data_IF_398600894820
#
_entry.id   IF_398600894820
#
_cell.length_a   1.000
_cell.length_b   1.000
_cell.length_c   1.000
_cell.angle_alpha   90.00
_cell.angle_beta   90.00
_cell.angle_gamma   90.00
#
_symmetry.space_group_name_H-M   'P 1'
#
loop_
_entity.id
_entity.type
_entity.pdbx_description
1 polymer ?
#
# COMPACT_ATOMS: atom_id res chain seq x y z
N UNK A 1 -6.33 3.28 -81.20
CA UNK A 1 -5.18 3.49 -80.26
C UNK A 1 -5.48 3.39 -78.90
N UNK A 2 -4.36 2.57 -78.03
CA UNK A 2 -4.44 2.08 -76.68
C UNK A 2 -3.44 3.05 -75.90
N UNK A 3 -3.58 3.57 -74.98
CA UNK A 3 -2.65 4.27 -74.00
C UNK A 3 -3.12 3.89 -72.87
N UNK A 4 -2.12 3.10 -72.73
CA UNK A 4 -1.84 2.50 -70.71
C UNK A 4 -0.63 3.31 -70.42
N UNK A 5 -1.13 3.75 -68.80
CA UNK A 5 -0.04 3.82 -68.09
C UNK A 5 -1.15 4.99 -67.44
N UNK A 6 -0.89 5.63 -65.84
CA UNK A 6 -0.46 4.62 -64.55
C UNK A 6 -1.39 4.80 -63.47
N UNK A 7 -1.39 4.31 -62.55
CA UNK A 7 -1.88 3.71 -61.04
C UNK A 7 -0.55 5.12 -60.33
N UNK A 8 -0.75 5.99 -59.63
CA UNK A 8 -0.17 6.16 -58.75
C UNK A 8 -0.52 5.60 -57.49
N UNK A 9 0.48 4.91 -56.80
CA UNK A 9 0.81 4.18 -55.89
C UNK A 9 0.27 4.85 -54.55
N UNK A 10 -0.54 4.13 -53.82
CA UNK A 10 -0.63 4.63 -52.26
C UNK A 10 0.34 5.19 -51.19
N UNK A 11 0.01 6.38 -50.81
CA UNK A 11 0.80 7.56 -50.38
C UNK A 11 0.80 6.80 -49.26
N UNK A 12 1.50 6.18 -48.29
CA UNK A 12 1.45 5.79 -46.82
C UNK A 12 1.97 7.25 -46.42
N UNK A 13 1.06 7.53 -45.34
CA UNK A 13 1.64 8.46 -43.74
C UNK A 13 3.18 8.34 -43.95
N UNK A 14 3.79 8.72 -44.24
CA UNK A 14 4.81 8.60 -43.05
C UNK A 14 4.97 9.60 -41.86
N UNK A 15 5.14 8.21 -40.64
CA UNK A 15 4.68 8.40 -39.48
C UNK A 15 5.51 9.30 -38.81
N UNK A 16 6.02 10.63 -39.14
CA UNK A 16 6.83 11.69 -38.83
C UNK A 16 6.99 11.04 -37.54
N UNK A 17 7.86 10.03 -36.74
CA UNK A 17 7.92 9.79 -35.50
C UNK A 17 8.02 11.17 -34.80
N UNK A 18 8.17 11.41 -34.16
CA UNK A 18 8.37 13.30 -32.79
C UNK A 18 9.99 12.48 -32.52
N UNK A 19 10.21 13.05 -32.85
CA UNK A 19 12.14 12.90 -32.49
C UNK A 19 11.98 13.90 -31.12
N UNK A 20 11.70 13.17 -29.77
CA UNK A 20 11.83 13.89 -28.72
C UNK A 20 13.35 14.53 -28.24
N UNK A 21 13.30 15.46 -28.64
CA UNK A 21 14.38 16.04 -28.50
C UNK A 21 15.33 16.58 -26.74
N UNK A 22 15.18 15.26 -26.13
CA UNK A 22 15.06 15.72 -24.60
C UNK A 22 16.23 16.02 -24.71
N UNK A 23 16.19 17.70 -23.93
CA UNK A 23 17.87 18.01 -23.56
C UNK A 23 18.51 17.21 -22.75
N UNK A 24 19.96 17.28 -22.74
CA UNK A 24 20.90 16.37 -21.52
C UNK A 24 20.58 16.63 -20.56
N UNK A 25 20.04 18.07 -20.39
CA UNK A 25 19.39 19.04 -18.85
C UNK A 25 18.57 18.07 -18.13
N UNK A 26 17.51 17.68 -19.56
CA UNK A 26 16.36 17.28 -18.76
C UNK A 26 16.13 15.67 -18.37
N UNK A 27 17.19 15.00 -19.41
CA UNK A 27 17.90 13.68 -18.79
C UNK A 27 18.09 13.94 -17.40
N UNK A 28 18.89 14.92 -16.97
CA UNK A 28 19.65 15.13 -15.61
C UNK A 28 18.23 15.15 -15.00
N UNK A 29 17.89 15.63 -14.82
CA UNK A 29 16.59 16.15 -14.43
C UNK A 29 15.78 15.17 -13.79
N UNK A 30 15.08 14.40 -14.42
CA UNK A 30 14.54 12.84 -14.83
C UNK A 30 15.51 11.73 -13.64
N UNK A 31 16.69 11.96 -13.95
CA UNK A 31 17.58 11.16 -13.08
C UNK A 31 17.77 10.80 -12.08
N UNK A 32 17.99 12.32 -11.50
CA UNK A 32 18.35 12.71 -10.23
C UNK A 32 16.88 12.80 -9.61
N UNK A 33 15.61 13.17 -10.25
CA UNK A 33 14.30 12.65 -9.28
C UNK A 33 13.83 11.29 -8.95
N UNK A 34 14.47 10.38 -10.29
CA UNK A 34 14.34 8.95 -10.32
C UNK A 34 15.02 8.44 -9.15
N UNK A 35 16.34 9.07 -9.07
CA UNK A 35 17.08 8.33 -7.74
C UNK A 35 16.89 8.80 -6.79
N UNK A 36 16.19 9.99 -6.38
CA UNK A 36 15.68 10.48 -4.90
C UNK A 36 14.60 10.40 -4.80
N UNK A 37 13.60 9.58 -5.45
CA UNK A 37 12.40 9.43 -5.12
C UNK A 37 12.48 7.87 -4.65
N UNK A 38 13.62 7.03 -3.94
CA UNK A 38 13.35 5.49 -3.96
C UNK A 38 14.02 5.30 -2.77
N UNK A 39 13.50 5.96 -1.66
CA UNK A 39 13.52 6.29 -0.54
C UNK A 39 12.14 6.29 0.53
N UNK A 40 10.94 4.92 0.01
CA UNK A 40 10.03 5.04 1.41
C UNK A 40 10.81 4.08 2.37
N UNK A 41 11.41 5.09 2.90
CA UNK A 41 10.98 4.11 4.67
C UNK A 41 10.12 3.83 4.56
N UNK A 42 9.66 2.37 4.14
CA UNK A 42 9.54 1.72 4.41
C UNK A 42 9.74 0.72 6.16
N UNK A 43 9.07 1.59 7.00
CA UNK A 43 9.10 -0.03 8.39
C UNK A 43 8.66 -0.55 8.35
N UNK A 44 9.76 -1.54 8.14
CA UNK A 44 9.07 -3.46 8.18
C UNK A 44 8.15 -3.12 9.32
N UNK A 45 6.98 -3.19 9.63
CA UNK A 45 6.35 -3.96 10.89
C UNK A 45 6.38 -5.03 11.12
N UNK A 46 7.49 -5.66 11.97
CA UNK A 46 7.51 -6.60 12.22
C UNK A 46 6.13 -7.40 12.89
N UNK A 47 5.55 -8.08 11.78
CA UNK A 47 4.51 -8.74 12.22
C UNK A 47 4.92 -9.70 13.39
N UNK A 48 4.70 -9.80 14.68
CA UNK A 48 5.18 -10.06 15.69
C UNK A 48 4.47 -11.46 15.89
N UNK A 49 5.54 -12.13 16.24
CA UNK A 49 5.41 -14.32 15.67
C UNK A 49 3.75 -14.27 16.61
N UNK A 50 3.32 -14.52 16.27
CA UNK A 50 2.35 -14.92 16.71
C UNK A 50 1.73 -16.52 17.36
N UNK A 51 2.94 -16.66 17.85
CA UNK A 51 2.94 -18.00 18.03
C UNK A 51 3.84 -18.26 19.27
N UNK A 52 4.18 -17.49 20.08
CA UNK A 52 4.37 -17.43 21.49
C UNK A 52 3.25 -17.26 22.37
N UNK A 53 3.32 -18.72 23.17
CA UNK A 53 2.24 -18.78 24.02
C UNK A 53 2.69 -18.50 25.39
N UNK A 54 1.93 -16.53 25.76
CA UNK A 54 2.59 -15.86 27.18
C UNK A 54 1.06 -15.92 28.23
N UNK A 55 1.40 -16.22 29.18
CA UNK A 55 0.66 -15.96 30.46
C UNK A 55 0.83 -14.76 30.86
N UNK A 56 -0.53 -14.28 31.54
CA UNK A 56 -0.30 -12.63 31.53
C UNK A 56 -1.24 -12.48 33.20
N UNK A 57 -0.75 -12.14 33.86
CA UNK A 57 -1.42 -11.53 35.62
C UNK A 57 -2.39 -10.51 35.18
N UNK A 58 -3.57 -11.26 35.48
CA UNK A 58 -4.70 -9.96 35.42
C UNK A 58 -5.06 -9.20 37.05
N UNK A 59 -4.10 -9.21 37.96
CA UNK A 59 -4.39 -8.78 39.24
C UNK A 59 -4.57 -7.01 39.13
N UNK A 60 -3.46 -6.75 38.68
CA UNK A 60 -3.51 -5.03 38.10
C UNK A 60 -4.48 -4.80 37.49
N UNK A 61 -5.65 -5.34 36.63
CA UNK A 61 -6.51 -4.91 35.63
C UNK A 61 -8.01 -4.96 36.27
N UNK A 62 -8.02 -5.72 37.11
CA UNK A 62 -8.62 -5.95 38.31
C UNK A 62 -9.55 -4.27 39.17
N UNK A 63 -10.65 -3.83 38.01
CA UNK A 63 -10.73 -2.30 38.39
C UNK A 63 -12.27 -2.86 39.50
N UNK A 64 -12.84 -3.98 39.55
CA UNK A 64 -13.81 -4.30 40.17
C UNK A 64 -13.63 -5.32 40.90
N UNK A 65 -13.72 -5.64 41.98
CA UNK A 65 -13.80 -6.64 42.83
C UNK A 65 -14.61 -8.17 42.14
N UNK A 66 -15.63 -7.70 41.19
CA UNK A 66 -16.68 -8.21 40.67
C UNK A 66 -16.75 -8.64 39.20
N UNK A 67 -15.71 -8.26 38.74
CA UNK A 67 -15.58 -7.90 37.30
C UNK A 67 -13.97 -8.19 36.82
N UNK A 68 -13.64 -9.65 36.42
CA UNK A 68 -12.50 -9.72 36.40
C UNK A 68 -12.33 -9.62 34.30
N UNK A 69 -11.30 -9.36 34.16
CA UNK A 69 -10.62 -8.98 32.86
C UNK A 69 -10.42 -10.38 32.07
N UNK A 70 -10.78 -10.22 31.15
CA UNK A 70 -10.05 -11.54 30.21
C UNK A 70 -8.92 -11.27 29.44
N UNK A 71 -7.91 -11.73 30.39
CA UNK A 71 -6.39 -11.41 29.06
C UNK A 71 -6.14 -12.31 28.63
N UNK A 72 -6.71 -14.11 28.48
CA UNK A 72 -6.09 -14.96 27.88
C UNK A 72 -5.83 -14.79 26.43
N UNK A 73 -7.12 -13.95 25.81
CA UNK A 73 -7.01 -13.16 24.36
C UNK A 73 -5.97 -12.96 23.81
N UNK A 74 -5.45 -12.01 24.89
CA UNK A 74 -4.06 -11.05 24.63
C UNK A 74 -2.46 -12.85 24.95
N UNK A 75 -2.89 -13.95 24.58
CA UNK A 75 -1.69 -14.86 24.99
C UNK A 75 -1.20 -15.58 23.91
N UNK A 76 -1.95 -15.02 22.76
CA UNK A 76 -1.99 -16.11 21.20
C UNK A 76 -1.52 -14.90 20.30
N UNK A 77 -0.37 -14.06 20.24
CA UNK A 77 0.12 -12.47 19.23
C UNK A 77 -1.11 -11.86 19.30
N UNK A 78 -1.33 -11.08 18.44
CA UNK A 78 -1.78 -9.65 18.24
C UNK A 78 -3.56 -9.67 17.90
N UNK A 79 -4.20 -10.80 18.78
CA UNK A 79 -5.17 -10.86 18.76
C UNK A 79 -6.31 -9.51 19.40
N UNK A 80 -6.72 -8.46 18.59
CA UNK A 80 -7.41 -7.59 19.09
C UNK A 80 -8.85 -8.35 19.28
N UNK A 81 -9.55 -7.70 20.40
CA UNK A 81 -11.05 -7.95 20.68
C UNK A 81 -11.84 -7.23 19.89
N UNK A 82 -13.18 -7.77 19.31
CA UNK A 82 -13.97 -7.17 18.75
C UNK A 82 -14.76 -6.01 19.47
N UNK A 83 -14.90 -4.65 18.42
CA UNK A 83 -14.64 -3.06 19.14
C UNK A 83 -14.93 -2.86 18.21
N UNK A 84 -14.89 -1.48 18.14
CA UNK A 84 -14.59 -0.07 17.33
C UNK A 84 -13.53 0.40 17.66
N UNK A 85 -12.49 1.18 16.65
CA UNK A 85 -11.25 1.23 16.81
C UNK A 85 -11.01 2.75 15.89
N UNK A 86 -10.63 3.23 16.26
CA UNK A 86 -10.04 4.41 15.39
C UNK A 86 -8.96 4.69 15.25
N UNK A 87 -8.82 4.16 13.85
CA UNK A 87 -7.91 3.79 12.55
C UNK A 87 -7.41 4.70 11.86
N UNK A 88 -6.09 4.40 11.22
CA UNK A 88 -5.84 5.71 10.39
C UNK A 88 -5.93 4.69 8.90
N UNK A 89 -6.63 5.33 7.85
CA UNK A 89 -6.57 4.24 6.41
C UNK A 89 -5.73 5.00 5.70
N UNK A 90 -5.48 3.98 4.87
CA UNK A 90 -3.75 3.97 3.90
C UNK A 90 -4.42 3.58 2.20
N UNK A 91 -4.03 4.51 1.43
CA UNK A 91 -4.49 3.98 0.34
C UNK A 91 -3.60 4.10 -0.89
N UNK A 92 -2.22 3.20 -1.41
CA UNK A 92 -1.40 3.43 -1.78
C UNK A 92 -0.02 4.14 -1.32
N UNK A 93 -0.06 3.69 0.04
CA UNK A 93 0.62 4.19 1.13
C UNK A 93 0.53 5.97 1.44
N UNK A 94 -0.58 6.14 1.26
CA UNK A 94 -0.93 7.82 1.36
C UNK A 94 -2.17 7.98 2.35
N UNK A 95 -1.74 8.33 3.56
CA UNK A 95 -2.67 8.45 4.76
C UNK A 95 -3.85 9.16 3.99
N UNK A 96 -5.13 8.29 3.73
CA UNK A 96 -6.69 8.89 3.47
C UNK A 96 -7.19 9.70 4.50
N UNK A 97 -7.48 8.97 5.33
CA UNK A 97 -8.17 9.00 6.66
C UNK A 97 -7.68 8.33 8.00
N UNK A 98 -8.74 8.93 8.96
CA UNK A 98 -8.88 8.56 9.81
C UNK A 98 -10.37 8.18 11.04
N UNK A 99 -10.57 6.88 11.29
CA UNK A 99 -11.88 6.59 11.09
C UNK A 99 -12.16 5.34 12.23
N UNK A 100 -13.53 5.80 12.83
CA UNK A 100 -13.57 4.38 13.66
C UNK A 100 -14.40 3.51 13.03
N UNK A 101 -13.61 2.12 12.66
CA UNK A 101 -13.86 1.10 12.39
C UNK A 101 -13.84 -0.17 13.34
N UNK A 102 -15.35 -0.71 12.96
CA UNK A 102 -15.56 -2.01 13.77
C UNK A 102 -15.02 -3.17 13.33
N UNK A 103 -14.54 -3.76 14.40
CA UNK A 103 -13.73 -5.16 14.06
C UNK A 103 -14.37 -6.06 15.15
N UNK A 104 -14.93 -7.22 13.97
CA UNK A 104 -15.57 -8.25 14.41
C UNK A 104 -14.40 -9.71 14.73
N UNK A 105 -14.05 -9.67 15.61
CA UNK A 105 -12.99 -10.77 16.18
C UNK A 105 -13.75 -12.23 15.21
N UNK A 106 -12.96 -13.25 14.82
CA UNK A 106 -13.12 -14.23 14.03
C UNK A 106 -13.26 -15.16 14.99
N UNK A 107 -14.64 -15.81 15.36
CA UNK A 107 -14.72 -16.98 16.09
C UNK A 107 -13.54 -18.47 15.53
N UNK A 108 -12.62 -18.64 16.57
CA UNK A 108 -12.05 -19.58 16.10
C UNK A 108 -12.63 -20.90 16.59
#
# INVERSE_FOLDING_TARGET
>A
MRARRDAPHASAPAQTASSFMLRPVAALVMYAFAMGAGIGLASELHASEANQDVEFDATFLQLDANRGVDVSRFARGNVVSPGVYAVDIFVNESRVARDDSKHAGKAS
#
